data_IF_329425270560
#
_entry.id   IF_329425270560
#
_cell.length_a   1.000
_cell.length_b   1.000
_cell.length_c   1.000
_cell.angle_alpha   90.00
_cell.angle_beta   90.00
_cell.angle_gamma   90.00
#
_symmetry.space_group_name_H-M   'P 1'
#
loop_
_entity.id
_entity.type
_entity.pdbx_description
1 polymer ?
#
# COMPACT_ATOMS: atom_id res chain seq x y z
N UNK A 1 22.00 -12.60 6.63
CA UNK A 1 22.04 -11.10 6.92
C UNK A 1 20.66 -10.85 6.32
N UNK A 2 19.66 -10.24 7.45
CA UNK A 2 18.30 -10.09 7.26
C UNK A 2 18.43 -8.75 6.45
N UNK A 3 17.80 -8.85 5.51
CA UNK A 3 17.67 -7.29 4.31
C UNK A 3 17.21 -6.50 5.00
N UNK A 4 17.94 -5.50 5.33
CA UNK A 4 16.47 -3.98 5.99
C UNK A 4 15.62 -3.69 5.06
N UNK A 5 14.53 -3.36 5.24
CA UNK A 5 13.46 -3.60 5.10
C UNK A 5 13.33 -1.46 4.73
N UNK A 6 12.92 -1.04 3.56
CA UNK A 6 12.94 0.02 3.54
C UNK A 6 11.60 0.63 3.63
N UNK A 7 11.09 1.80 3.42
CA UNK A 7 9.83 2.59 3.91
C UNK A 7 9.53 4.01 2.54
N UNK A 8 8.69 3.77 2.42
CA UNK A 8 8.62 5.03 1.00
C UNK A 8 8.30 6.10 2.24
N UNK A 9 8.31 7.45 1.27
CA UNK A 9 8.03 8.67 1.99
C UNK A 9 6.76 9.01 2.57
N UNK A 10 5.73 8.15 2.10
CA UNK A 10 4.32 8.66 2.82
C UNK A 10 3.99 7.29 3.71
N UNK A 11 4.90 6.46 4.08
CA UNK A 11 5.10 5.58 5.06
C UNK A 11 4.11 5.57 6.72
N UNK A 12 4.22 7.19 6.96
CA UNK A 12 3.93 7.18 7.81
C UNK A 12 1.91 7.47 7.79
N UNK A 13 1.72 8.12 6.71
CA UNK A 13 0.41 8.35 6.16
C UNK A 13 -0.53 6.57 6.20
N UNK A 14 0.32 5.40 5.45
CA UNK A 14 0.18 4.31 5.36
C UNK A 14 -0.49 3.31 6.09
N UNK A 15 0.64 3.72 7.51
CA UNK A 15 0.54 2.88 8.64
C UNK A 15 -0.31 3.02 9.21
N UNK A 16 -1.21 4.02 9.20
CA UNK A 16 -2.12 4.87 9.85
C UNK A 16 -3.76 4.42 9.37
N UNK A 17 -3.67 3.86 8.36
CA UNK A 17 -5.15 3.53 6.97
C UNK A 17 -4.82 2.64 6.25
N UNK A 18 -3.63 1.79 6.15
CA UNK A 18 -3.24 0.74 4.96
C UNK A 18 -2.90 -0.88 5.74
N UNK A 19 -3.24 -1.59 5.15
CA UNK A 19 -2.31 -2.77 5.23
C UNK A 19 -1.34 -2.99 4.60
N UNK A 20 -0.61 -3.07 5.37
CA UNK A 20 1.26 -3.20 5.05
C UNK A 20 1.66 -4.46 4.58
N UNK A 21 2.10 -4.83 3.86
CA UNK A 21 3.26 -5.64 3.33
C UNK A 21 4.40 -5.42 3.15
N UNK A 22 5.58 -6.88 3.02
CA UNK A 22 6.45 -6.46 2.56
C UNK A 22 6.48 -7.07 0.72
N UNK A 23 7.06 -6.18 0.67
CA UNK A 23 7.02 -6.27 -0.91
C UNK A 23 8.52 -6.06 -1.89
N UNK A 24 8.92 -6.20 -2.64
CA UNK A 24 10.34 -6.03 -3.02
C UNK A 24 11.35 -5.36 -1.88
N UNK A 25 11.37 -5.33 -0.86
CA UNK A 25 12.07 -4.91 0.10
C UNK A 25 11.93 -3.58 0.68
N UNK A 26 10.47 -3.42 0.23
CA UNK A 26 9.82 -1.95 0.92
C UNK A 26 7.99 -2.37 1.90
N UNK A 27 8.43 -1.87 2.97
CA UNK A 27 6.91 -1.39 3.29
C UNK A 27 6.22 -1.21 2.73
N UNK A 28 5.20 -1.61 2.03
CA UNK A 28 3.83 -1.10 0.71
C UNK A 28 2.56 -1.10 1.44
N UNK A 29 1.57 -0.28 1.11
CA UNK A 29 0.33 -0.65 1.14
C UNK A 29 -0.33 -1.85 0.54
N UNK A 30 -0.95 -2.65 0.79
CA UNK A 30 -1.35 -3.83 0.23
C UNK A 30 -2.84 -3.31 0.03
N UNK A 31 -3.92 -2.54 0.83
CA UNK A 31 -5.06 -2.40 0.47
C UNK A 31 -5.45 -1.14 1.95
N UNK A 32 -6.35 -0.42 1.76
CA UNK A 32 -6.87 0.38 2.56
C UNK A 32 -8.23 -0.27 3.31
N UNK A 33 -9.36 -0.81 2.43
CA UNK A 33 -10.22 -0.97 2.32
C UNK A 33 -10.76 -2.52 1.79
N UNK A 34 -10.28 -3.37 0.88
CA UNK A 34 -9.91 -4.76 0.48
C UNK A 34 -10.13 -3.97 -0.90
N UNK A 35 -8.94 -5.76 -0.90
CA UNK A 35 -8.83 -5.47 -2.75
C UNK A 35 -9.93 -5.28 -3.83
N UNK A 36 -11.06 -5.96 -3.85
CA UNK A 36 -12.49 -5.95 -4.71
C UNK A 36 -12.85 -4.52 -4.49
N UNK A 37 -13.30 -3.66 -3.47
CA UNK A 37 -13.98 -2.44 -3.40
C UNK A 37 -12.75 -1.10 -4.20
N UNK A 38 -11.54 -1.72 -4.01
CA UNK A 38 -10.48 -0.83 -4.84
C UNK A 38 -10.21 -0.98 -6.21
N UNK A 39 -10.25 -1.95 -6.52
CA UNK A 39 -10.44 -2.27 -7.96
C UNK A 39 -11.15 -1.90 -8.75
N UNK A 40 -12.95 -2.01 -8.46
CA UNK A 40 -13.71 -1.45 -8.95
C UNK A 40 -14.11 -0.01 -8.69
N UNK A 41 -13.15 0.55 -7.81
CA UNK A 41 -13.48 2.17 -7.81
C UNK A 41 -12.57 2.37 -9.17
N UNK A 42 -11.24 2.04 -8.93
CA UNK A 42 -10.31 2.05 -10.06
C UNK A 42 -10.75 2.32 -11.87
N UNK A 43 -11.61 1.16 -11.97
CA UNK A 43 -11.99 0.75 -13.18
C UNK A 43 -13.65 1.52 -13.47
N UNK A 44 -14.23 2.17 -12.64
CA UNK A 44 -15.58 2.25 -12.65
C UNK A 44 -15.26 4.13 -12.34
N UNK A 45 -14.32 4.39 -12.12
CA UNK A 45 -13.78 6.28 -11.35
C UNK A 45 -12.18 6.56 -11.12
N UNK A 46 -11.83 6.61 -10.18
CA UNK A 46 -10.27 7.29 -10.09
C UNK A 46 -10.03 6.69 -8.90
N UNK A 47 -8.49 5.77 -8.90
CA UNK A 47 -7.63 5.67 -8.16
C UNK A 47 -6.19 6.37 -7.78
N UNK A 48 -5.75 6.37 -6.64
CA UNK A 48 -4.46 7.11 -6.42
C UNK A 48 -3.48 5.40 -6.03
N UNK A 49 -2.18 5.78 -6.45
CA UNK A 49 -1.12 4.90 -5.50
C UNK A 49 0.04 5.73 -5.35
N UNK A 50 0.73 5.30 -3.98
CA UNK A 50 2.09 5.92 -3.95
C UNK A 50 2.83 4.91 -4.75
#
# INVERSE_FOLDING_TARGET
>A
MAEKIRRIQLYRVHQQTAKLTVFAGFEMPLWYKSVIPEHLTVRNSVGIFD
#
